data_IF_028409610311
#
_entry.id   IF_028409610311
#
_cell.length_a   1.000
_cell.length_b   1.000
_cell.length_c   1.000
_cell.angle_alpha   90.00
_cell.angle_beta   90.00
_cell.angle_gamma   90.00
#
_symmetry.space_group_name_H-M   'P 1'
#
loop_
_entity.id
_entity.type
_entity.pdbx_description
1 polymer ?
#
# COMPACT_ATOMS: atom_id res chain seq x y z
N UNK A 1 -22.56 -8.13 -2.14
CA UNK A 1 -22.26 -9.03 -3.52
C UNK A 1 -20.90 -9.33 -3.07
N UNK A 2 -20.39 -10.32 -3.74
CA UNK A 2 -19.34 -11.33 -3.21
C UNK A 2 -18.32 -11.14 -4.10
N UNK A 3 -17.24 -10.18 -4.16
CA UNK A 3 -15.88 -10.21 -5.11
C UNK A 3 -15.25 -10.70 -4.64
N UNK A 4 -14.02 -11.48 -5.71
CA UNK A 4 -12.88 -11.88 -5.77
C UNK A 4 -11.85 -10.59 -5.85
N UNK A 5 -11.20 -10.17 -5.03
CA UNK A 5 -10.33 -9.21 -5.56
C UNK A 5 -8.79 -10.16 -5.62
N UNK A 6 -8.60 -9.44 -6.62
CA UNK A 6 -6.96 -10.39 -7.21
C UNK A 6 -5.33 -8.96 -7.49
N UNK A 7 -4.42 -9.31 -7.14
CA UNK A 7 -3.62 -8.56 -6.76
C UNK A 7 -2.31 -9.91 -7.52
N UNK A 8 -2.16 -9.42 -8.62
CA UNK A 8 -0.96 -9.92 -8.94
C UNK A 8 0.53 -9.54 -9.44
N UNK A 9 1.31 -10.21 -9.45
CA UNK A 9 2.73 -10.03 -9.21
C UNK A 9 3.39 -10.66 -10.11
N UNK A 10 4.54 -10.33 -10.99
CA UNK A 10 5.28 -11.03 -11.73
C UNK A 10 5.13 -12.83 -12.22
N UNK A 11 5.65 -13.34 -10.81
CA UNK A 11 5.74 -14.59 -10.57
C UNK A 11 4.38 -15.23 -9.35
N UNK A 12 3.35 -14.74 -9.01
CA UNK A 12 2.73 -14.42 -7.91
C UNK A 12 1.12 -14.28 -7.88
N UNK A 13 0.29 -14.62 -7.31
CA UNK A 13 -0.94 -14.28 -7.30
C UNK A 13 -1.62 -14.27 -5.46
N UNK A 14 -1.98 -12.60 -5.11
CA UNK A 14 -2.65 -12.89 -4.05
C UNK A 14 -4.50 -12.65 -4.29
N UNK A 15 -5.24 -13.32 -3.71
CA UNK A 15 -6.76 -13.34 -4.04
C UNK A 15 -7.46 -13.57 -2.47
N UNK A 16 -8.29 -12.55 -2.75
CA UNK A 16 -9.22 -13.16 -1.40
C UNK A 16 -10.57 -12.74 -2.15
N UNK A 17 -11.86 -13.69 -1.35
CA UNK A 17 -13.33 -13.60 -1.91
C UNK A 17 -13.93 -12.68 -0.29
N UNK A 18 -14.58 -11.58 -1.15
CA UNK A 18 -14.78 -10.83 0.11
C UNK A 18 -16.66 -10.54 -0.29
N UNK A 19 -17.16 -10.91 0.80
CA UNK A 19 -18.67 -10.68 0.96
C UNK A 19 -18.89 -8.91 1.09
N UNK A 20 -19.20 -7.90 0.43
CA UNK A 20 -19.56 -6.92 0.60
C UNK A 20 -20.32 -6.11 1.93
N UNK A 21 -21.25 -7.40 1.82
CA UNK A 21 -22.73 -6.65 2.29
C UNK A 21 -22.51 -7.06 4.09
N UNK A 22 -21.40 -7.70 4.48
CA UNK A 22 -20.60 -8.17 6.08
C UNK A 22 -19.49 -7.53 5.97
N UNK A 23 -18.75 -7.32 5.10
CA UNK A 23 -17.31 -7.01 5.19
C UNK A 23 -16.56 -8.46 5.69
N UNK A 24 -17.29 -9.72 5.46
CA UNK A 24 -16.71 -10.79 5.63
C UNK A 24 -15.34 -11.46 4.64
N UNK A 25 -14.01 -11.93 4.66
CA UNK A 25 -13.30 -12.55 4.33
C UNK A 25 -13.82 -13.47 4.08
N UNK A 26 -14.48 -14.16 3.34
CA UNK A 26 -14.90 -15.90 2.51
C UNK A 26 -13.37 -16.91 2.44
N UNK A 27 -12.50 -16.17 1.59
CA UNK A 27 -11.56 -17.34 1.44
C UNK A 27 -10.63 -16.45 0.59
N UNK A 28 -9.14 -16.85 1.11
CA UNK A 28 -7.87 -15.79 0.68
C UNK A 28 -6.85 -16.74 0.42
N UNK A 29 -5.89 -16.77 -0.56
CA UNK A 29 -4.98 -17.75 -1.09
C UNK A 29 -3.63 -16.84 -1.57
N UNK A 30 -2.53 -17.15 -1.47
CA UNK A 30 -1.55 -17.26 -2.27
C UNK A 30 -1.06 -17.80 -2.98
N UNK A 31 -0.78 -17.92 -4.52
CA UNK A 31 -0.20 -18.52 -5.36
C UNK A 31 1.23 -18.31 -5.77
N UNK A 32 2.16 -19.16 -5.67
CA UNK A 32 3.84 -18.59 -5.62
C UNK A 32 4.83 -19.35 -6.96
N UNK A 33 5.68 -18.58 -7.39
CA UNK A 33 6.38 -18.85 -8.43
C UNK A 33 6.04 -19.91 -9.50
N UNK A 34 4.94 -18.79 -10.41
CA UNK A 34 3.98 -18.82 -11.06
C UNK A 34 5.21 -18.80 -12.28
N UNK A 35 4.96 -19.64 -13.49
CA UNK A 35 5.99 -19.80 -14.51
C UNK A 35 6.96 -20.29 -14.14
N UNK A 36 7.72 -21.16 -12.94
CA UNK A 36 8.50 -21.30 -12.43
C UNK A 36 8.33 -23.13 -11.74
N UNK A 37 9.85 -23.05 -11.77
CA UNK A 37 9.49 -25.21 -10.73
C UNK A 37 9.07 -24.98 -9.17
N UNK A 38 8.32 -26.14 -8.79
CA UNK A 38 8.06 -26.11 -7.65
C UNK A 38 6.96 -24.72 -7.16
N UNK A 39 5.63 -24.63 -8.58
CA UNK A 39 4.75 -23.53 -7.93
C UNK A 39 3.65 -24.21 -6.93
N UNK A 40 2.94 -23.52 -6.27
CA UNK A 40 2.31 -23.96 -5.11
C UNK A 40 1.08 -22.91 -4.74
N UNK A 41 -0.18 -23.24 -4.61
CA UNK A 41 -1.23 -22.60 -3.86
C UNK A 41 -1.27 -22.31 -2.42
N UNK A 42 -1.11 -21.36 -1.69
CA UNK A 42 -1.85 -21.71 -0.15
C UNK A 42 -2.83 -21.08 -0.13
N UNK A 43 -4.11 -22.34 0.44
CA UNK A 43 -5.58 -21.77 0.41
C UNK A 43 -5.80 -21.88 1.82
N UNK A 44 -6.86 -20.60 2.21
CA UNK A 44 -7.31 -20.58 3.89
C UNK A 44 -8.64 -20.43 3.47
N UNK A 45 -9.41 -20.90 3.85
CA UNK A 45 -10.86 -21.28 3.85
C UNK A 45 -11.02 -21.86 4.93
N UNK A 46 -12.10 -21.34 5.95
CA UNK A 46 -12.66 -21.67 7.06
C UNK A 46 -12.22 -21.91 8.43
N UNK A 47 -11.34 -20.93 8.07
CA UNK A 47 -9.97 -20.74 8.91
C UNK A 47 -9.07 -22.04 9.08
N UNK A 48 -8.85 -22.67 8.37
CA UNK A 48 -8.14 -23.69 7.60
C UNK A 48 -6.97 -23.72 6.84
N UNK A 49 -5.66 -23.54 6.17
CA UNK A 49 -4.43 -23.61 5.77
C UNK A 49 -4.31 -24.73 5.10
N UNK A 50 -4.34 -24.73 3.53
CA UNK A 50 -4.10 -25.85 3.25
C UNK A 50 -3.21 -25.27 1.77
N UNK A 51 -2.11 -25.82 1.35
CA UNK A 51 -1.17 -25.80 0.48
C UNK A 51 -1.72 -26.85 -0.71
N UNK A 52 -1.29 -26.75 -1.77
CA UNK A 52 -1.76 -27.01 -2.92
C UNK A 52 -0.46 -27.40 -3.88
N UNK A 53 0.47 -28.46 -4.25
CA UNK A 53 1.40 -28.45 -5.15
C UNK A 53 0.79 -28.50 -6.44
N UNK A 54 0.75 -27.11 -7.25
CA UNK A 54 0.08 -26.98 -8.76
C UNK A 54 1.07 -26.77 -9.42
N UNK A 55 1.68 -27.22 -10.25
CA UNK A 55 2.37 -26.58 -11.71
C UNK A 55 1.41 -25.71 -12.58
N UNK A 56 1.87 -24.01 -12.68
CA UNK A 56 1.03 -23.42 -13.06
C UNK A 56 2.63 -22.13 -14.09
N UNK A 57 2.27 -23.12 -15.17
CA UNK A 57 3.39 -22.25 -15.87
C UNK A 57 2.76 -20.81 -16.44
N UNK A 58 1.98 -20.21 -16.19
CA UNK A 58 1.25 -18.96 -16.05
C UNK A 58 0.32 -18.60 -15.25
N UNK A 59 -0.13 -17.20 -15.39
CA UNK A 59 -1.14 -16.73 -14.65
C UNK A 59 -2.69 -17.20 -14.97
N UNK A 60 -3.06 -17.59 -16.19
CA UNK A 60 -4.01 -18.32 -16.93
C UNK A 60 -4.39 -19.41 -15.87
N UNK A 61 -3.12 -20.30 -15.51
CA UNK A 61 -2.89 -21.86 -15.18
C UNK A 61 -3.32 -21.71 -13.63
N UNK A 62 -2.41 -20.53 -13.27
CA UNK A 62 -3.00 -20.03 -11.79
C UNK A 62 -4.53 -20.18 -11.36
N UNK A 63 -4.97 -18.78 -12.32
CA UNK A 63 -6.18 -18.51 -12.40
C UNK A 63 -7.25 -19.31 -12.42
N UNK A 64 -7.00 -20.60 -13.50
CA UNK A 64 -8.24 -21.80 -13.38
C UNK A 64 -8.09 -22.92 -12.03
N UNK A 65 -6.91 -22.63 -11.58
CA UNK A 65 -7.34 -23.30 -10.60
C UNK A 65 -7.79 -22.79 -9.61
N UNK A 66 -7.46 -21.62 -9.45
CA UNK A 66 -7.88 -20.93 -8.13
C UNK A 66 -9.40 -21.25 -8.63
N UNK A 67 -9.85 -20.76 -9.41
CA UNK A 67 -11.54 -20.85 -9.70
C UNK A 67 -12.11 -22.35 -9.29
N UNK A 68 -10.99 -23.30 -9.68
CA UNK A 68 -11.09 -24.70 -9.56
C UNK A 68 -11.31 -24.78 -8.06
N UNK A 69 -10.83 -24.09 -7.34
CA UNK A 69 -10.40 -24.23 -5.80
C UNK A 69 -11.57 -23.76 -5.05
N UNK A 70 -12.16 -22.48 -5.42
CA UNK A 70 -13.15 -21.59 -4.70
C UNK A 70 -14.55 -22.35 -5.40
N UNK A 71 -14.81 -23.37 -6.05
CA UNK A 71 -16.01 -23.88 -6.40
C UNK A 71 -16.06 -25.72 -6.41
N UNK A 72 -14.76 -25.67 -5.46
CA UNK A 72 -14.57 -27.37 -4.49
C UNK A 72 -15.57 -27.77 -4.05
N UNK A 73 -16.10 -28.89 -3.63
CA UNK A 73 -17.01 -29.30 -2.72
C UNK A 73 -16.58 -29.18 -1.28
N UNK A 74 -15.38 -29.50 -0.81
CA UNK A 74 -14.11 -29.40 0.64
C UNK A 74 -13.55 -27.90 0.78
N UNK A 75 -13.18 -27.37 -0.25
CA UNK A 75 -12.51 -26.08 -0.35
C UNK A 75 -13.16 -25.03 -0.82
N UNK A 76 -14.01 -24.99 -1.23
CA UNK A 76 -14.90 -24.02 -2.22
C UNK A 76 -15.96 -22.80 -1.07
N UNK A 77 -16.37 -21.70 -1.76
CA UNK A 77 -17.14 -20.96 -0.99
C UNK A 77 -18.45 -20.95 -1.98
N UNK A 78 -18.36 -21.74 -2.94
CA UNK A 78 -19.21 -21.29 -3.84
C UNK A 78 -19.57 -23.00 -4.68
N UNK A 79 -21.14 -22.72 -5.27
CA UNK A 79 -21.52 -24.24 -5.94
C UNK A 79 -21.25 -23.86 -7.36
N UNK A 80 -20.61 -22.86 -8.05
CA UNK A 80 -20.33 -22.42 -9.14
C UNK A 80 -20.08 -21.46 -9.15
N UNK A 81 -19.53 -20.86 -10.56
CA UNK A 81 -18.82 -19.64 -10.44
C UNK A 81 -20.12 -18.18 -10.63
N UNK A 82 -21.51 -18.97 -10.75
CA UNK A 82 -22.36 -17.72 -10.67
C UNK A 82 -22.84 -16.94 -9.31
N UNK A 83 -22.15 -17.74 -8.34
CA UNK A 83 -21.87 -17.07 -6.94
C UNK A 83 -21.31 -16.37 -6.99
N UNK A 84 -20.34 -16.21 -7.91
CA UNK A 84 -19.15 -14.69 -7.76
C UNK A 84 -19.83 -13.82 -8.41
N UNK A 85 -19.84 -12.45 -7.93
CA UNK A 85 -20.67 -11.50 -8.59
C UNK A 85 -19.54 -10.51 -9.39
N UNK A 86 -18.15 -10.03 -9.48
CA UNK A 86 -17.05 -9.62 -9.91
C UNK A 86 -16.16 -9.94 -9.48
N UNK A 87 -14.98 -9.18 -10.35
CA UNK A 87 -13.41 -9.25 -9.65
C UNK A 87 -13.08 -7.84 -9.91
N UNK A 88 -12.83 -7.45 -8.56
CA UNK A 88 -11.99 -6.39 -8.78
C UNK A 88 -10.01 -6.60 -8.67
N UNK A 89 -9.58 -5.92 -9.49
CA UNK A 89 -8.21 -5.77 -9.64
C UNK A 89 -7.33 -4.84 -9.08
N UNK A 90 -6.35 -5.38 -8.26
CA UNK A 90 -5.16 -4.27 -7.94
C UNK A 90 -4.35 -3.97 -9.41
N UNK A 91 -4.54 -2.73 -9.76
CA UNK A 91 -3.68 -1.64 -10.38
C UNK A 91 -2.63 -0.72 -9.69
N UNK A 92 -1.38 -0.82 -10.07
CA UNK A 92 -0.24 0.11 -9.36
C UNK A 92 -0.41 1.25 -9.53
N UNK A 93 -0.45 1.50 -10.42
CA UNK A 93 -0.39 3.17 -11.34
C UNK A 93 -1.43 3.26 -12.50
N UNK A 94 -2.21 4.09 -12.53
CA UNK A 94 -3.34 4.28 -13.07
C UNK A 94 -2.78 6.06 -14.10
N UNK A 95 -2.18 6.33 -13.86
CA UNK A 95 -1.23 7.75 -14.50
C UNK A 95 -2.34 9.02 -13.79
N UNK A 96 -2.54 9.90 -15.38
CA UNK A 96 -3.20 11.08 -14.65
C UNK A 96 -4.98 10.79 -15.15
N UNK A 97 -4.72 9.71 -15.88
CA UNK A 97 -5.94 9.25 -16.81
C UNK A 97 -7.28 8.56 -15.57
N UNK A 98 -6.51 7.84 -15.10
CA UNK A 98 -7.44 6.94 -13.80
C UNK A 98 -7.29 7.33 -12.61
N UNK A 99 -8.75 8.20 -12.18
CA UNK A 99 -8.75 9.15 -10.62
C UNK A 99 -9.61 8.27 -10.09
N UNK A 100 -10.15 7.51 -10.89
CA UNK A 100 -11.33 6.12 -9.65
C UNK A 100 -10.88 5.11 -10.01
N UNK A 101 -12.40 3.84 -9.39
CA UNK A 101 -12.05 2.70 -10.30
C UNK A 101 -13.04 2.85 -11.24
N UNK A 102 -12.38 1.82 -12.24
CA UNK A 102 -12.89 1.82 -13.51
C UNK A 102 -13.51 0.34 -13.97
N UNK A 103 -14.55 0.38 -14.54
CA UNK A 103 -14.93 -0.97 -15.28
C UNK A 103 -13.93 -1.59 -16.39
N UNK A 104 -13.05 -2.53 -16.54
CA UNK A 104 -12.22 -2.93 -17.58
C UNK A 104 -12.95 -3.20 -19.06
N UNK A 105 -12.86 -2.64 -19.74
CA UNK A 105 -12.85 -2.42 -21.06
C UNK A 105 -11.49 -2.77 -22.04
N UNK A 106 -11.30 -2.93 -23.06
CA UNK A 106 -9.89 -2.82 -23.74
C UNK A 106 -8.86 -1.50 -24.00
N UNK A 107 -10.15 0.01 -23.72
CA UNK A 107 -9.65 0.88 -23.82
C UNK A 107 -8.51 1.53 -22.15
N UNK A 108 -9.57 0.70 -21.19
CA UNK A 108 -8.87 0.41 -20.11
C UNK A 108 -7.59 0.17 -19.71
N UNK A 109 -7.55 -1.41 -20.42
CA UNK A 109 -6.06 -2.09 -20.59
C UNK A 109 -5.27 -1.39 -21.59
N UNK A 110 -5.66 -0.85 -22.93
CA UNK A 110 -4.56 0.23 -23.14
C UNK A 110 -4.27 1.47 -23.04
N UNK A 111 -5.01 1.86 -22.01
CA UNK A 111 -4.95 2.75 -20.56
C UNK A 111 -3.28 2.37 -19.39
N UNK A 112 -3.87 1.52 -19.26
CA UNK A 112 -3.11 0.26 -17.82
C UNK A 112 -1.62 0.16 -18.61
N UNK A 113 -1.20 -0.08 -19.70
CA UNK A 113 -0.06 -0.18 -20.67
C UNK A 113 0.61 0.97 -21.14
N UNK A 114 -0.19 1.75 -21.47
CA UNK A 114 0.49 3.12 -21.94
C UNK A 114 1.07 3.74 -20.51
N UNK A 115 0.57 3.44 -19.66
CA UNK A 115 1.20 3.81 -17.87
C UNK A 115 2.86 2.78 -17.40
N UNK A 116 2.86 1.91 -18.03
CA UNK A 116 3.64 0.91 -17.61
C UNK A 116 5.28 1.37 -17.22
N UNK A 117 5.24 2.36 -18.25
CA UNK A 117 6.96 3.13 -17.96
C UNK A 117 6.93 3.92 -16.87
N UNK A 118 5.72 4.06 -16.29
CA UNK A 118 5.77 4.97 -14.33
C UNK A 118 5.73 3.73 -13.93
N UNK A 119 5.51 2.69 -13.84
CA UNK A 119 5.11 1.01 -12.87
C UNK A 119 5.59 -0.14 -13.62
N UNK A 120 7.14 -0.40 -13.76
CA UNK A 120 7.25 -1.42 -15.08
C UNK A 120 7.36 -3.03 -14.46
N UNK A 121 7.48 -2.84 -13.19
CA UNK A 121 7.70 -4.08 -12.41
C UNK A 121 5.99 -4.62 -12.02
N UNK A 122 5.05 -3.75 -12.22
CA UNK A 122 3.36 -4.06 -11.41
C UNK A 122 2.48 -3.97 -13.01
N UNK A 123 2.54 -3.05 -13.34
CA UNK A 123 1.37 -2.72 -14.63
C UNK A 123 1.57 -4.29 -15.72
N UNK A 124 2.40 -3.99 -15.70
CA UNK A 124 2.82 -5.83 -16.97
C UNK A 124 1.67 -7.09 -16.06
N UNK A 125 1.93 -7.08 -14.82
CA UNK A 125 1.88 -8.01 -13.88
C UNK A 125 -0.03 -7.82 -13.70
N UNK A 126 -0.50 -6.80 -13.51
CA UNK A 126 -1.80 -6.52 -13.23
C UNK A 126 -2.51 -6.85 -14.64
N UNK A 127 -2.03 -6.42 -15.76
CA UNK A 127 -2.75 -6.83 -17.19
C UNK A 127 -2.54 -8.63 -17.11
N UNK A 128 -1.54 -9.24 -16.62
CA UNK A 128 -1.25 -10.75 -17.13
C UNK A 128 -2.71 -11.53 -16.21
N UNK A 129 -2.90 -10.74 -15.27
CA UNK A 129 -3.95 -11.14 -14.48
C UNK A 129 -5.37 -10.74 -14.74
N UNK A 130 -5.24 -9.54 -15.38
CA UNK A 130 -6.76 -9.51 -16.17
C UNK A 130 -7.32 -10.16 -17.51
N UNK A 131 -5.89 -10.41 -18.30
CA UNK A 131 -6.08 -11.34 -19.54
C UNK A 131 -5.92 -12.62 -19.08
N UNK A 132 -5.91 -13.02 -18.41
CA UNK A 132 -5.87 -14.36 -17.55
C UNK A 132 -7.66 -14.62 -17.44
N UNK A 133 -8.20 -13.40 -16.88
CA UNK A 133 -9.25 -13.48 -16.15
C UNK A 133 -10.43 -13.76 -17.31
N UNK A 134 -10.53 -12.71 -18.13
CA UNK A 134 -10.88 -12.38 -19.58
C UNK A 134 -11.30 -14.26 -20.30
N UNK A 135 -9.60 -14.86 -19.85
CA UNK A 135 -10.49 -16.52 -20.53
C UNK A 135 -10.99 -17.01 -19.67
N UNK A 136 -10.59 -17.08 -18.32
CA UNK A 136 -10.92 -18.28 -17.63
C UNK A 136 -12.76 -17.90 -16.97
N UNK A 137 -12.91 -16.81 -17.05
CA UNK A 137 -14.41 -16.44 -16.40
C UNK A 137 -14.79 -15.31 -17.47
N UNK A 138 -14.95 -15.71 -18.43
CA UNK A 138 -15.58 -15.36 -19.59
C UNK A 138 -16.88 -14.14 -19.00
N UNK A 139 -17.28 -13.01 -19.22
CA UNK A 139 -19.05 -12.22 -19.13
C UNK A 139 -19.01 -12.03 -17.35
N UNK A 140 -18.07 -11.72 -16.49
CA UNK A 140 -17.51 -11.86 -15.34
C UNK A 140 -17.45 -10.04 -15.54
N UNK A 141 -17.86 -9.05 -15.04
CA UNK A 141 -17.33 -7.82 -14.72
C UNK A 141 -16.13 -7.45 -13.87
N UNK A 142 -15.28 -6.83 -14.26
CA UNK A 142 -14.07 -6.74 -13.84
C UNK A 142 -13.71 -5.05 -13.98
N UNK A 143 -13.21 -4.76 -12.49
CA UNK A 143 -12.59 -3.27 -12.05
C UNK A 143 -11.49 -3.06 -11.99
N UNK A 144 -10.68 -2.43 -12.34
CA UNK A 144 -9.62 -1.91 -11.94
C UNK A 144 -9.28 -0.49 -11.45
N UNK A 145 -8.70 -1.00 -10.08
CA UNK A 145 -8.89 -0.07 -8.58
C UNK A 145 -6.87 0.27 -8.62
N UNK A 146 -6.69 1.63 -8.81
CA UNK A 146 -5.50 1.95 -9.07
C UNK A 146 -5.23 2.76 -7.48
N UNK A 147 -3.95 1.84 -7.20
CA UNK A 147 -3.29 2.51 -5.97
C UNK A 147 -2.90 3.90 -5.83
N UNK A 148 -2.62 4.36 -6.96
CA UNK A 148 -2.84 6.49 -7.28
C UNK A 148 -3.77 6.98 -7.34
N UNK A 149 -5.24 6.46 -7.65
CA UNK A 149 -6.38 7.32 -7.65
C UNK A 149 -6.82 7.81 -6.63
N UNK A 150 -6.70 7.38 -5.38
CA UNK A 150 -6.46 8.21 -4.18
C UNK A 150 -6.06 10.00 -4.06
N UNK A 151 -4.71 9.88 -4.44
CA UNK A 151 -4.21 10.72 -4.50
C UNK A 151 -3.95 11.95 -6.08
N UNK A 152 -5.34 11.63 -6.75
CA UNK A 152 -5.13 12.53 -7.35
C UNK A 152 -6.04 13.64 -7.46
N UNK A 153 -6.69 13.80 -6.29
CA UNK A 153 -7.25 15.32 -5.98
C UNK A 153 -6.02 16.07 -5.28
N UNK A 154 -4.95 15.44 -5.25
CA UNK A 154 -3.54 16.21 -4.61
C UNK A 154 -3.42 17.86 -5.57
N UNK A 155 -3.38 19.17 -5.24
CA UNK A 155 -3.33 19.80 -6.17
C UNK A 155 -1.58 20.31 -6.57
N UNK A 156 -2.08 21.18 -7.62
CA UNK A 156 -0.87 21.20 -9.21
C UNK A 156 0.48 21.61 -8.14
N UNK A 157 0.42 22.61 -7.32
CA UNK A 157 1.43 23.18 -6.62
C UNK A 157 2.02 21.90 -5.40
N UNK A 158 0.85 20.92 -5.29
CA UNK A 158 1.92 20.46 -4.42
C UNK A 158 2.41 19.06 -5.39
N UNK A 159 1.98 18.44 -5.92
CA UNK A 159 2.39 17.59 -7.06
C UNK A 159 3.54 17.70 -8.54
N UNK A 160 3.57 19.23 -8.15
CA UNK A 160 4.78 19.55 -9.47
C UNK A 160 6.07 19.41 -8.95
N UNK A 161 7.32 18.69 -9.58
CA UNK A 161 8.22 19.37 -9.13
C UNK A 161 9.29 20.44 -9.75
N UNK A 162 9.80 21.10 -8.64
CA UNK A 162 10.39 22.34 -9.25
C UNK A 162 11.94 21.92 -10.54
N UNK A 163 11.29 20.85 -10.82
CA UNK A 163 12.81 21.04 -12.13
C UNK A 163 12.04 21.70 -13.69
N UNK A 164 12.66 21.91 -15.08
CA UNK A 164 12.06 22.14 -16.02
C UNK A 164 10.46 21.85 -16.58
N UNK A 165 9.98 22.39 -16.26
CA UNK A 165 8.27 22.02 -16.45
C UNK A 165 7.88 21.46 -17.74
N UNK A 166 8.77 21.40 -18.83
CA UNK A 166 8.54 20.61 -19.75
C UNK A 166 9.05 18.93 -19.65
N UNK A 167 9.36 18.73 -18.59
CA UNK A 167 9.81 17.10 -18.10
C UNK A 167 7.91 16.48 -17.56
N UNK A 168 7.08 17.57 -17.03
CA UNK A 168 5.84 17.22 -16.83
C UNK A 168 5.01 17.55 -17.93
N UNK A 169 5.40 18.39 -19.02
CA UNK A 169 4.28 18.17 -20.20
C UNK A 169 4.98 16.96 -21.25
N UNK A 170 6.18 16.65 -20.95
CA UNK A 170 6.64 15.53 -22.06
C UNK A 170 6.40 14.33 -21.52
N UNK A 171 6.66 13.64 -20.32
CA UNK A 171 6.88 13.00 -19.72
C UNK A 171 5.76 12.29 -18.12
N UNK A 172 4.98 13.22 -17.97
CA UNK A 172 4.25 13.66 -17.03
C UNK A 172 4.79 13.09 -15.53
N UNK A 173 5.78 14.06 -15.90
CA UNK A 173 7.30 13.77 -14.29
C UNK A 173 5.95 14.58 -13.16
N UNK A 174 5.93 14.19 -12.41
CA UNK A 174 5.30 14.43 -11.29
C UNK A 174 4.82 13.57 -10.19
N UNK A 175 4.48 14.42 -8.74
CA UNK A 175 4.28 13.22 -7.49
C UNK A 175 2.84 12.73 -7.75
N UNK A 176 2.67 11.20 -7.98
CA UNK A 176 1.57 10.29 -7.78
C UNK A 176 0.70 9.97 -6.25
N UNK A 177 1.90 9.35 -5.43
CA UNK A 177 1.75 8.97 -4.42
C UNK A 177 0.82 7.40 -4.96
N UNK A 178 1.11 6.45 -3.60
CA UNK A 178 0.78 5.19 -3.72
C UNK A 178 0.03 4.85 -2.53
N UNK A 179 -0.09 3.32 -2.29
CA UNK A 179 -0.90 2.84 -0.80
C UNK A 179 -2.61 3.65 -1.18
N UNK A 180 -3.14 4.33 -1.64
CA UNK A 180 -4.21 5.17 -2.08
C UNK A 180 -5.60 3.93 -1.15
N UNK A 181 -5.67 3.45 -1.66
CA UNK A 181 -6.61 1.88 -0.94
C UNK A 181 -6.71 1.81 0.50
N UNK A 182 -5.02 1.70 0.95
CA UNK A 182 -4.98 2.01 2.25
C UNK A 182 -4.89 2.96 3.00
N UNK A 183 -4.76 3.74 2.17
CA UNK A 183 -5.14 5.50 3.20
C UNK A 183 -6.44 6.07 2.87
N UNK A 184 -6.77 5.89 2.35
CA UNK A 184 -8.40 5.66 1.88
C UNK A 184 -9.14 4.75 2.72
N UNK A 185 -9.11 3.57 2.85
CA UNK A 185 -9.68 2.58 3.84
C UNK A 185 -9.70 2.92 5.69
N UNK A 186 -8.64 3.38 5.44
CA UNK A 186 -8.04 3.78 7.49
C UNK A 186 -8.85 4.78 7.13
N UNK A 187 -8.62 6.19 6.70
CA UNK A 187 -9.41 7.58 7.04
C UNK A 187 -11.18 7.50 7.05
N UNK A 188 -11.68 6.36 6.09
CA UNK A 188 -13.10 6.16 6.37
C UNK A 188 -13.17 5.28 7.32
N UNK A 189 -12.15 3.80 7.80
CA UNK A 189 -12.66 3.35 9.13
C UNK A 189 -12.35 4.35 10.42
N UNK A 190 -11.15 4.94 10.55
CA UNK A 190 -11.24 6.20 11.93
C UNK A 190 -12.38 6.87 11.77
N UNK A 191 -12.53 7.45 10.82
CA UNK A 191 -13.97 8.61 11.21
C UNK A 191 -15.71 7.31 11.62
N UNK A 192 -15.50 6.22 10.90
CA UNK A 192 -16.34 5.23 11.52
C UNK A 192 -16.15 4.68 13.01
N UNK A 193 -15.35 4.62 13.37
CA UNK A 193 -14.78 4.47 14.88
C UNK A 193 -14.91 5.96 15.54
N UNK A 194 -14.74 7.02 15.17
CA UNK A 194 -14.61 8.07 16.25
C UNK A 194 -16.67 8.97 16.10
N UNK A 195 -17.51 7.96 15.00
CA UNK A 195 -18.58 8.08 14.95
C UNK A 195 -18.84 10.12 13.82
N UNK A 196 -18.07 10.06 13.12
CA UNK A 196 -17.44 11.61 12.71
C UNK A 196 -17.88 11.38 10.85
N UNK A 197 -18.08 12.29 10.66
CA UNK A 197 -17.92 12.20 8.93
C UNK A 197 -16.86 12.60 8.40
N UNK A 198 -16.05 11.69 8.06
CA UNK A 198 -14.35 11.79 7.41
C UNK A 198 -14.20 13.49 6.55
N UNK A 199 -15.47 14.00 6.47
CA UNK A 199 -14.81 15.02 5.72
C UNK A 199 -14.89 16.05 6.93
N UNK A 200 -15.46 15.91 7.95
CA UNK A 200 -14.94 17.01 9.70
C UNK A 200 -13.53 16.88 9.84
N UNK A 201 -12.77 16.01 9.47
CA UNK A 201 -11.52 15.42 10.03
C UNK A 201 -10.13 15.90 8.82
N UNK A 202 -9.13 16.42 9.80
CA UNK A 202 -8.33 16.41 9.15
C UNK A 202 -6.89 15.02 9.59
N UNK A 203 -6.78 14.16 9.07
CA UNK A 203 -6.18 12.77 9.41
C UNK A 203 -4.84 12.94 8.94
N UNK A 204 -3.92 12.43 9.28
CA UNK A 204 -2.91 11.89 8.53
C UNK A 204 -2.43 10.44 8.56
N UNK A 205 -2.50 10.01 7.93
CA UNK A 205 -2.58 8.29 7.74
C UNK A 205 -0.70 7.79 7.68
N UNK A 206 -0.52 6.81 8.52
CA UNK A 206 0.79 6.17 8.04
C UNK A 206 0.78 4.95 8.26
N UNK A 207 1.10 4.37 6.74
CA UNK A 207 1.11 2.96 6.41
C UNK A 207 2.65 3.37 6.24
N UNK A 208 2.63 2.24 7.28
CA UNK A 208 3.99 2.15 7.70
C UNK A 208 4.49 0.52 7.67
N UNK A 209 4.64 0.01 6.28
CA UNK A 209 5.57 -1.51 6.01
C UNK A 209 6.71 -1.46 5.64
N UNK A 210 7.04 -2.43 4.86
CA UNK A 210 8.26 -2.63 4.16
C UNK A 210 8.49 -1.37 2.77
N UNK A 211 7.06 -1.66 2.31
CA UNK A 211 6.98 -0.21 1.63
C UNK A 211 6.17 0.89 2.61
N UNK A 212 6.60 2.33 2.77
CA UNK A 212 5.63 3.25 3.59
C UNK A 212 5.65 4.59 3.17
N UNK A 213 4.52 4.93 3.34
CA UNK A 213 4.07 6.25 2.85
C UNK A 213 3.16 7.15 3.92
N UNK A 214 3.43 8.13 4.05
CA UNK A 214 2.13 9.23 4.50
C UNK A 214 1.37 9.76 4.22
N UNK A 215 -0.24 9.75 4.23
CA UNK A 215 -1.31 10.75 3.82
C UNK A 215 -1.97 11.56 4.37
N UNK A 216 -2.01 12.50 3.72
CA UNK A 216 -2.84 14.07 4.53
C UNK A 216 -4.55 13.90 3.98
N UNK A 217 -5.01 13.65 4.83
CA UNK A 217 -6.61 13.57 4.36
C UNK A 217 -7.32 14.91 4.79
N UNK A 218 -8.00 15.61 3.84
CA UNK A 218 -8.85 16.50 4.67
C UNK A 218 -9.89 16.36 3.28
N UNK A 219 -11.20 16.79 4.21
CA UNK A 219 -12.26 16.54 3.53
C UNK A 219 -12.85 15.18 3.32
N UNK A 220 -12.05 14.31 3.52
CA UNK A 220 -12.39 12.80 2.67
C UNK A 220 -11.38 12.24 1.96
N UNK A 221 -10.68 13.74 1.34
CA UNK A 221 -9.61 13.74 -0.03
C UNK A 221 -8.15 13.57 0.66
N UNK A 222 -7.13 12.87 -0.47
CA UNK A 222 -5.73 13.30 -0.27
C UNK A 222 -5.58 14.50 -0.93
N UNK A 223 -4.78 15.07 0.19
CA UNK A 223 -4.42 16.65 -0.27
C UNK A 223 -2.63 16.35 -0.29
N UNK A 224 -2.00 15.48 0.17
CA UNK A 224 -0.36 15.17 0.05
C UNK A 224 0.08 14.19 0.61
N UNK A 225 1.10 13.85 -0.06
CA UNK A 225 1.37 12.30 -0.11
C UNK A 225 2.81 12.33 0.01
N UNK A 226 3.46 11.07 1.12
CA UNK A 226 4.86 10.78 0.97
C UNK A 226 5.82 10.66 -0.21
N UNK A 227 5.51 9.21 -1.06
CA UNK A 227 5.60 8.61 -2.60
C UNK A 227 5.79 10.22 -2.87
N UNK A 228 6.27 9.88 -4.03
CA UNK A 228 6.34 10.46 -5.40
C UNK A 228 6.25 10.27 -6.72
N UNK A 229 7.15 10.13 -7.91
CA UNK A 229 6.36 9.87 -9.14
C UNK A 229 6.99 8.20 -8.78
N UNK A 230 7.64 7.61 -8.19
CA UNK A 230 7.88 5.76 -7.95
C UNK A 230 7.76 6.17 -6.33
N UNK A 231 7.29 4.58 -6.02
CA UNK A 231 7.77 4.28 -4.80
C UNK A 231 9.00 4.64 -3.74
N UNK A 232 9.70 5.21 -4.43
CA UNK A 232 11.35 5.32 -3.88
C UNK A 232 11.13 6.89 -2.95
N UNK A 233 10.74 7.72 -3.75
CA UNK A 233 10.43 9.24 -2.24
C UNK A 233 9.45 8.53 -1.10
N UNK A 234 9.72 9.91 -0.51
CA UNK A 234 9.11 10.00 1.09
C UNK A 234 9.92 9.46 2.30
N UNK A 235 9.57 8.90 3.25
CA UNK A 235 10.20 8.54 4.21
C UNK A 235 11.24 7.31 4.11
N UNK A 236 12.37 7.21 4.36
CA UNK A 236 12.98 5.97 4.50
C UNK A 236 12.17 4.62 4.33
N UNK A 237 12.29 3.50 3.88
CA UNK A 237 11.79 2.21 4.00
C UNK A 237 12.53 1.20 4.62
N UNK A 238 12.19 -0.01 4.36
CA UNK A 238 13.34 -1.07 4.84
C UNK A 238 14.06 -1.32 3.73
N UNK A 239 14.41 -1.23 2.44
CA UNK A 239 15.54 -1.12 1.55
C UNK A 239 15.37 -0.10 1.01
N UNK A 240 14.67 1.07 1.01
CA UNK A 240 14.76 2.39 -0.21
C UNK A 240 15.12 3.18 0.47
N UNK A 241 15.55 4.13 0.04
CA UNK A 241 16.47 5.08 0.48
C UNK A 241 14.92 6.54 1.13
N UNK A 242 13.92 6.71 0.70
CA UNK A 242 13.41 7.95 0.39
C UNK A 242 13.84 9.08 -0.18
N UNK A 243 13.28 10.55 0.42
CA UNK A 243 13.94 11.39 -0.42
C UNK A 243 15.64 12.03 0.21
N UNK A 244 16.44 12.12 -0.51
CA UNK A 244 18.31 12.52 -0.36
C UNK A 244 17.60 14.12 -1.25
N UNK A 245 18.79 14.54 -0.82
CA UNK A 245 19.69 15.75 -2.20
C UNK A 245 19.79 14.95 -3.44
N UNK A 246 19.71 15.53 -4.15
CA UNK A 246 19.91 14.87 -5.67
C UNK A 246 21.33 14.70 -6.20
N UNK A 247 21.86 15.82 -5.56
CA UNK A 247 23.30 15.61 -6.12
C UNK A 247 24.41 14.72 -5.16
N UNK A 248 23.76 13.72 -4.15
CA UNK A 248 23.82 12.62 -3.63
C UNK A 248 24.51 11.56 -4.97
N UNK A 249 22.76 11.32 -5.80
CA UNK A 249 22.89 10.11 -6.91
C UNK A 249 24.09 10.79 -7.82
N UNK A 250 24.33 11.99 -8.65
CA UNK A 250 25.29 12.51 -9.20
C UNK A 250 26.86 11.99 -9.10
N UNK A 251 26.98 12.38 -7.38
CA UNK A 251 28.19 12.29 -6.37
C UNK A 251 28.74 11.07 -6.63
N UNK A 252 27.41 9.96 -6.21
CA UNK A 252 28.30 8.84 -5.82
C UNK A 252 28.17 8.07 -7.22
N UNK A 253 27.84 8.09 -8.24
CA UNK A 253 27.85 7.75 -9.73
C UNK A 253 29.31 8.33 -10.41
N UNK A 254 30.17 9.30 -9.68
CA UNK A 254 31.26 9.82 -10.35
C UNK A 254 32.23 9.25 -9.19
N UNK A 255 32.13 8.80 -8.09
CA UNK A 255 33.02 8.23 -7.32
C UNK A 255 33.42 7.08 -7.37
N UNK A 256 32.04 6.08 -7.28
CA UNK A 256 32.38 4.46 -7.73
C UNK A 256 31.89 3.95 -9.13
N UNK A 257 32.07 5.02 -10.08
CA UNK A 257 31.85 4.97 -11.16
C UNK A 257 30.60 4.21 -11.91
N UNK A 258 29.62 4.47 -11.43
CA UNK A 258 28.05 3.88 -11.31
C UNK A 258 27.16 4.27 -12.41
N UNK A 259 26.34 3.26 -12.90
CA UNK A 259 25.59 3.69 -14.22
C UNK A 259 24.25 3.84 -13.52
N UNK A 260 23.22 4.07 -14.20
CA UNK A 260 21.57 4.48 -14.01
C UNK A 260 21.22 3.55 -13.18
N UNK A 261 21.34 2.09 -14.00
CA UNK A 261 20.47 0.69 -13.14
C UNK A 261 21.16 0.66 -11.62
N UNK A 262 22.89 0.32 -11.66
CA UNK A 262 23.48 0.92 -10.21
C UNK A 262 22.62 1.48 -9.52
N UNK A 263 22.50 2.28 -9.68
CA UNK A 263 21.80 3.55 -8.40
C UNK A 263 20.89 3.40 -8.27
N UNK A 264 19.86 2.99 -9.45
CA UNK A 264 18.48 2.24 -9.19
C UNK A 264 18.35 1.22 -8.04
N UNK A 265 19.24 0.19 -8.22
CA UNK A 265 19.31 -0.91 -7.09
C UNK A 265 19.96 -0.81 -5.77
N UNK A 266 20.79 0.66 -5.90
CA UNK A 266 21.11 1.21 -4.45
C UNK A 266 20.43 1.67 -3.49
N UNK A 267 19.41 2.37 -4.06
CA UNK A 267 18.18 3.51 -3.73
C UNK A 267 17.05 2.40 -3.19
N UNK A 268 16.50 1.41 -4.17
CA UNK A 268 15.81 0.54 -3.76
C UNK A 268 15.76 -0.91 -2.76
N UNK A 269 16.84 -1.51 -2.81
CA UNK A 269 17.30 -2.16 -1.94
C UNK A 269 18.29 -2.40 -1.40
N UNK A 270 19.41 -1.81 -1.35
CA UNK A 270 20.48 -1.43 -0.36
C UNK A 270 20.60 -0.33 0.57
N UNK A 271 19.58 0.73 0.71
CA UNK A 271 19.60 1.88 1.42
C UNK A 271 18.29 1.58 2.26
N UNK A 272 17.61 2.81 3.14
CA UNK A 272 16.71 2.68 4.25
C UNK A 272 17.36 2.15 5.40
N UNK A 273 16.51 1.62 6.11
CA UNK A 273 16.68 1.30 7.15
C UNK A 273 17.74 0.48 7.21
N UNK A 274 17.75 -0.76 6.54
CA UNK A 274 18.91 -1.69 6.05
C UNK A 274 20.22 -1.39 6.25
N UNK A 275 20.21 -0.18 5.18
CA UNK A 275 21.49 0.46 4.80
C UNK A 275 22.26 1.02 5.70
N UNK A 276 21.24 1.79 6.30
CA UNK A 276 22.20 2.48 7.94
C UNK A 276 22.24 1.34 8.79
N UNK A 277 21.46 0.50 8.81
CA UNK A 277 21.54 -0.40 10.08
C UNK A 277 22.66 -1.41 9.58
N UNK A 278 22.41 -1.83 8.75
CA UNK A 278 23.55 -2.66 8.29
C UNK A 278 23.24 -4.26 9.21
N UNK A 279 22.01 -4.37 9.49
CA UNK A 279 21.08 -5.73 10.27
C UNK A 279 20.69 -6.65 9.44
N UNK A 280 19.02 -5.92 9.03
CA UNK A 280 18.39 -6.55 8.77
C UNK A 280 17.47 -5.55 7.79
N UNK A 281 16.50 -6.09 6.84
CA UNK A 281 15.35 -5.85 6.72
C UNK A 281 14.27 -5.49 6.86
N UNK A 282 14.19 -6.55 8.41
CA UNK A 282 13.14 -6.70 9.10
C UNK A 282 13.41 -5.63 10.60
N UNK A 283 12.13 -4.49 10.44
CA UNK A 283 12.39 -3.82 11.74
C UNK A 283 12.61 -5.04 13.11
N UNK A 284 12.04 -5.77 13.87
CA UNK A 284 12.19 -6.27 14.78
C UNK A 284 13.17 -6.44 15.00
N UNK A 285 13.92 -7.02 13.97
CA UNK A 285 15.26 -7.31 14.48
C UNK A 285 16.47 -6.29 14.21
N UNK A 286 15.74 -5.30 13.74
CA UNK A 286 16.52 -4.12 13.74
C UNK A 286 16.08 -3.03 15.13
N UNK A 287 15.15 -3.03 15.81
CA UNK A 287 14.60 -2.79 17.08
C UNK A 287 15.43 -3.83 18.28
N UNK A 288 15.64 -4.88 17.84
CA UNK A 288 16.28 -6.12 19.00
C UNK A 288 17.46 -5.66 19.26
N UNK A 289 18.19 -5.26 18.14
CA UNK A 289 19.70 -4.61 17.92
C UNK A 289 20.38 -3.54 18.74
N UNK A 290 19.16 -2.61 18.29
CA UNK A 290 19.03 -1.11 18.68
C UNK A 290 18.77 -0.97 20.79
N UNK A 291 18.13 -1.90 21.09
CA UNK A 291 18.28 -2.19 22.37
C UNK A 291 18.92 -3.19 23.19
N UNK A 292 19.81 -3.94 22.23
CA UNK A 292 21.29 -4.41 22.43
C UNK A 292 22.27 -3.57 22.31
N UNK A 293 21.96 -2.06 22.32
CA UNK A 293 22.93 -1.35 22.20
C UNK A 293 23.57 -1.06 21.18
N UNK A 294 23.57 -1.49 19.68
CA UNK A 294 23.81 -1.48 18.74
C UNK A 294 23.60 0.08 17.77
N UNK A 295 24.76 0.58 17.84
CA UNK A 295 24.55 2.05 17.43
C UNK A 295 24.36 1.91 16.15
N UNK A 296 24.44 1.72 14.89
CA UNK A 296 24.00 1.71 13.42
C UNK A 296 22.31 1.17 13.49
N UNK A 297 21.99 0.42 14.38
CA UNK A 297 20.59 0.42 14.13
C UNK A 297 19.75 1.38 14.79
N UNK A 298 19.99 1.77 16.07
CA UNK A 298 19.79 2.86 16.99
C UNK A 298 19.64 4.10 15.66
N UNK A 299 21.21 4.59 15.16
CA UNK A 299 20.85 5.37 14.14
C UNK A 299 19.89 5.25 13.21
N UNK A 300 19.58 4.08 12.55
CA UNK A 300 19.00 3.61 11.41
C UNK A 300 17.45 4.27 12.04
N UNK A 301 16.74 4.12 12.93
CA UNK A 301 15.52 3.86 13.68
C UNK A 301 15.36 5.03 13.82
N UNK A 302 16.34 6.22 14.41
CA UNK A 302 16.14 7.44 14.97
C UNK A 302 15.98 8.09 13.87
N UNK A 303 16.77 8.27 12.80
CA UNK A 303 16.37 8.86 11.35
C UNK A 303 15.24 8.36 10.83
N UNK A 304 14.59 7.33 10.53
CA UNK A 304 13.23 6.50 10.40
C UNK A 304 12.66 7.39 10.99
N UNK A 305 12.69 7.98 12.52
CA UNK A 305 11.29 8.13 13.35
C UNK A 305 10.99 9.66 12.96
N UNK A 306 12.13 9.89 13.21
CA UNK A 306 12.32 11.84 12.70
C UNK A 306 11.72 11.99 11.48
N UNK A 307 12.21 11.28 10.17
CA UNK A 307 11.66 11.27 9.17
C UNK A 307 10.21 11.16 9.03
N UNK A 308 9.61 10.08 9.52
CA UNK A 308 8.04 10.18 9.39
C UNK A 308 7.72 11.13 10.69
N UNK A 309 7.87 11.59 11.76
CA UNK A 309 7.82 12.70 12.37
C UNK A 309 7.85 14.17 11.43
N UNK A 310 8.60 14.55 10.52
CA UNK A 310 9.04 15.47 9.48
C UNK A 310 7.74 15.37 8.72
N UNK A 311 7.41 14.60 8.09
CA UNK A 311 6.35 14.34 7.17
C UNK A 311 4.63 14.33 7.65
N UNK A 312 4.57 13.77 9.15
CA UNK A 312 3.37 14.06 9.56
C UNK A 312 3.12 15.57 10.16
N UNK A 313 4.22 16.49 10.21
CA UNK A 313 4.03 17.69 10.42
C UNK A 313 4.26 18.72 9.04
N UNK A 314 4.65 18.23 7.96
CA UNK A 314 4.38 18.31 6.30
C UNK A 314 2.88 18.24 5.77
N UNK A 315 2.16 17.19 6.56
CA UNK A 315 1.00 17.03 6.32
C UNK A 315 -0.49 17.74 7.35
N UNK A 316 0.27 18.06 7.84
CA UNK A 316 -0.48 19.23 8.90
C UNK A 316 -0.49 20.47 8.44
N UNK A 317 1.05 20.95 7.95
CA UNK A 317 0.48 22.16 7.48
C UNK A 317 0.00 21.88 5.70
N UNK A 318 0.21 21.34 5.43
CA UNK A 318 -0.75 20.89 3.86
C UNK A 318 -2.35 20.83 4.56
N UNK A 319 -2.83 20.80 5.25
CA UNK A 319 -3.70 20.41 5.74
C UNK A 319 -4.75 22.04 6.64
N UNK A 320 -3.87 22.36 7.04
CA UNK A 320 -4.07 24.04 8.18
C UNK A 320 -4.58 23.48 9.16
N UNK A 321 -3.84 21.97 9.66
CA UNK A 321 -4.12 21.42 11.10
C UNK A 321 -4.10 20.03 11.57
N UNK A 322 -4.17 19.41 12.41
CA UNK A 322 -4.09 18.02 12.77
C UNK A 322 -5.08 17.68 13.21
N UNK A 323 -6.24 16.85 13.40
CA UNK A 323 -7.14 16.28 14.23
C UNK A 323 -6.57 14.70 14.78
N UNK A 324 -6.43 14.15 13.98
CA UNK A 324 -6.28 12.22 13.98
C UNK A 324 -4.76 11.74 13.45
N UNK A 325 -3.89 11.18 13.64
CA UNK A 325 -2.55 10.27 13.06
C UNK A 325 -3.07 8.95 13.35
N UNK A 326 -3.18 8.31 12.45
CA UNK A 326 -3.56 6.43 11.95
C UNK A 326 -2.06 6.23 11.71
N UNK A 327 -1.83 4.88 12.49
CA UNK A 327 -0.38 3.74 12.65
C UNK A 327 -1.43 2.82 11.71
N UNK A 328 -1.02 2.45 10.30
CA UNK A 328 -1.13 1.12 9.92
C UNK A 328 0.07 0.29 9.48
N UNK A 329 -0.30 -1.31 8.82
CA UNK A 329 0.51 -1.45 8.11
C UNK A 329 1.84 -2.48 9.37
N UNK A 330 2.71 -3.40 9.21
CA UNK A 330 3.77 -4.00 9.42
C UNK A 330 3.95 -3.13 10.18
N UNK A 331 4.92 -2.26 10.30
CA UNK A 331 5.54 -1.68 11.49
C UNK A 331 4.66 -0.83 12.19
N UNK A 332 3.58 -0.25 12.18
CA UNK A 332 2.43 0.78 12.29
C UNK A 332 1.52 -0.07 13.38
N UNK A 333 1.40 -0.66 12.95
CA UNK A 333 0.17 -2.23 13.55
C UNK A 333 0.96 -2.36 14.59
N UNK A 334 2.22 -3.75 14.92
CA UNK A 334 2.94 -3.91 15.40
C UNK A 334 4.28 -3.92 16.31
N UNK A 335 4.54 -2.06 15.86
CA UNK A 335 5.63 -1.66 16.69
C UNK A 335 5.14 -0.71 17.93
N UNK A 336 4.94 -0.80 18.78
CA UNK A 336 4.89 -0.05 19.70
C UNK A 336 5.80 1.31 20.34
N UNK A 337 7.05 0.35 19.77
CA UNK A 337 8.38 1.23 20.27
C UNK A 337 8.61 2.47 18.80
N UNK A 338 7.87 2.47 17.81
CA UNK A 338 8.44 2.90 16.50
C UNK A 338 7.29 4.19 16.93
N UNK A 339 6.01 3.69 17.58
CA UNK A 339 5.05 4.75 17.35
C UNK A 339 5.11 5.65 18.74
N UNK A 340 5.42 4.83 19.63
CA UNK A 340 6.20 5.44 20.56
C UNK A 340 7.43 6.75 20.76
N UNK A 341 8.34 6.74 19.91
CA UNK A 341 9.18 7.49 19.66
C UNK A 341 8.78 8.52 18.50
N UNK A 342 8.27 8.11 17.79
CA UNK A 342 7.41 9.03 16.98
C UNK A 342 6.22 9.94 17.26
N UNK A 343 5.88 9.72 18.11
CA UNK A 343 4.67 10.48 19.22
C UNK A 343 5.73 11.52 20.21
N UNK A 344 6.62 10.81 20.58
CA UNK A 344 7.44 12.20 20.95
C UNK A 344 7.98 13.61 20.71
N UNK A 345 7.95 13.15 19.47
CA UNK A 345 8.74 14.14 18.56
C UNK A 345 7.58 14.94 18.21
N UNK A 346 6.47 14.75 18.80
CA UNK A 346 5.22 15.77 17.90
C UNK A 346 4.08 16.19 19.19
N UNK A 347 4.87 15.38 20.29
CA UNK A 347 4.42 15.94 21.99
C UNK A 347 4.48 17.97 21.71
N UNK A 348 4.59 18.74 20.80
CA UNK A 348 4.57 20.17 20.43
C UNK A 348 3.39 20.67 19.70
N UNK A 349 2.78 19.63 18.51
CA UNK A 349 1.40 19.60 18.40
C UNK A 349 0.48 19.12 19.43
N UNK A 350 0.64 18.94 20.48
CA UNK A 350 -0.48 18.19 21.13
C UNK A 350 -0.48 16.92 21.71
N UNK A 351 0.31 16.15 20.76
CA UNK A 351 -0.21 14.30 20.60
C UNK A 351 0.46 14.36 21.86
N UNK A 352 -0.28 13.27 22.72
CA UNK A 352 0.32 12.64 23.75
C UNK A 352 -0.45 11.70 24.29
N UNK A 353 0.13 9.95 24.04
CA UNK A 353 0.16 8.58 23.95
C UNK A 353 0.28 8.42 24.86
N UNK A 354 -1.15 7.14 25.43
CA UNK A 354 -1.10 6.23 26.81
C UNK A 354 0.24 5.02 26.71
N UNK A 355 1.08 4.76 27.85
CA UNK A 355 1.97 3.96 27.41
C UNK A 355 1.39 2.81 27.28
N UNK A 356 0.46 2.64 28.15
CA UNK A 356 -0.09 1.06 28.04
C UNK A 356 -1.08 0.93 26.52
N UNK A 357 -1.94 1.74 26.69
CA UNK A 357 -2.75 1.47 25.13
C UNK A 357 -1.83 1.21 24.13
N UNK A 358 -0.24 1.76 24.00
CA UNK A 358 0.25 1.93 22.52
C UNK A 358 0.86 0.22 22.71
N UNK A 359 0.50 -0.29 23.87
CA UNK A 359 1.29 -2.18 23.95
C UNK A 359 0.64 -2.50 22.79
N UNK A 360 -0.72 -2.44 22.34
CA UNK A 360 -1.59 -2.87 21.24
C UNK A 360 -0.65 -3.28 20.00
N UNK A 361 -0.95 -4.43 18.89
CA UNK A 361 -0.45 -5.19 18.18
C UNK A 361 -1.40 -5.39 17.17
N UNK A 362 -1.81 -4.77 16.27
CA UNK A 362 -2.88 -5.26 15.26
C UNK A 362 -3.82 -5.34 15.18
N UNK A 363 -4.33 -4.53 16.00
CA UNK A 363 -6.09 -4.16 17.19
C UNK A 363 -6.09 -3.10 16.57
N UNK A 364 -7.61 -2.92 16.23
CA UNK A 364 -7.76 -1.35 16.57
C UNK A 364 -8.21 -0.66 17.61
N UNK A 365 -7.13 -0.01 17.86
CA UNK A 365 -7.41 1.26 19.26
C UNK A 365 -7.08 2.23 19.08
N UNK A 366 -7.70 3.13 20.14
CA UNK A 366 -7.12 4.61 20.51
C UNK A 366 -6.27 4.29 21.41
N UNK A 367 -5.01 5.25 21.20
CA UNK A 367 -3.68 4.91 21.71
C UNK A 367 -3.61 6.34 22.39
N UNK A 368 -4.28 7.40 21.99
CA UNK A 368 -3.61 8.58 22.94
C UNK A 368 -4.24 8.93 23.94
N UNK A 369 -3.89 9.85 24.87
CA UNK A 369 -4.71 9.94 25.82
C UNK A 369 -5.80 10.88 26.07
N UNK A 370 -6.53 11.10 27.31
CA UNK A 370 -8.21 11.80 27.06
C UNK A 370 -7.42 13.04 26.72
N UNK A 371 -6.60 13.60 27.67
CA UNK A 371 -5.98 15.16 27.13
C UNK A 371 -5.22 15.36 26.08
N UNK A 372 -4.50 14.37 25.01
CA UNK A 372 -4.00 14.37 23.85
C UNK A 372 -5.30 15.46 22.90
N UNK A 373 -4.57 16.44 22.35
CA UNK A 373 -5.33 17.79 21.61
C UNK A 373 -5.43 16.85 20.39
N UNK A 374 -4.89 15.99 19.69
CA UNK A 374 -4.70 15.52 18.13
C UNK A 374 -4.73 13.66 19.01
N UNK A 375 -6.06 13.04 18.44
CA UNK A 375 -6.03 11.59 18.63
C UNK A 375 -5.42 10.69 17.62
N UNK A 376 -5.27 9.61 18.58
CA UNK A 376 -3.67 8.56 18.30
C UNK A 376 -4.19 7.16 18.00
N UNK A 377 -4.58 6.22 16.59
CA UNK A 377 -4.95 5.35 16.57
C UNK A 377 -3.87 4.48 15.92
N UNK A 378 -4.39 2.85 15.93
CA UNK A 378 -3.54 2.19 15.41
C UNK A 378 -5.00 1.48 14.96
N UNK A 379 -4.80 1.65 13.23
CA UNK A 379 -5.93 1.18 12.49
C UNK A 379 -5.15 -0.06 11.09
N UNK A 380 -5.54 -1.79 11.24
CA UNK A 380 -5.17 -2.64 10.70
C UNK A 380 -5.97 -1.81 9.40
N UNK A 381 -4.85 -2.18 8.43
CA UNK A 381 -5.45 -1.71 7.02
C UNK A 381 -5.96 -2.97 6.68
N UNK A 382 -6.76 -2.86 5.20
CA UNK A 382 -7.48 -4.18 4.47
C UNK A 382 -8.26 -3.71 3.10
N UNK A 383 -7.01 -3.57 2.38
CA UNK A 383 -6.92 -2.90 1.22
C UNK A 383 -7.97 -4.13 0.40
N UNK A 384 -7.89 -4.91 0.06
CA UNK A 384 -8.67 -5.72 -0.17
C UNK A 384 -10.33 -5.80 -0.14
N UNK A 385 -10.60 -5.32 1.04
CA UNK A 385 -12.58 -4.93 1.30
C UNK A 385 -12.13 -3.35 0.78
N UNK A 386 -11.49 -2.76 0.97
CA UNK A 386 -11.76 -1.40 -0.07
C UNK A 386 -11.71 -1.69 -1.41
N UNK A 387 -11.04 -2.38 -2.20
CA UNK A 387 -11.15 -2.73 -3.91
C UNK A 387 -12.47 -3.50 -3.82
N UNK A 388 -12.93 -4.31 -2.96
CA UNK A 388 -14.38 -5.00 -3.08
C UNK A 388 -15.10 -4.16 -3.09
N UNK A 389 -15.65 -3.02 -2.43
CA UNK A 389 -16.34 -2.13 -1.84
C UNK A 389 -16.33 -0.97 -2.86
N UNK A 390 -15.31 -0.44 -3.98
CA UNK A 390 -14.93 0.48 -4.72
C UNK A 390 -15.46 -0.83 -5.97
N UNK A 391 -15.35 -1.71 -6.70
CA UNK A 391 -15.46 -2.58 -7.03
C UNK A 391 -17.03 -2.93 -7.02
N UNK A 392 -17.47 -2.88 -6.29
CA UNK A 392 -19.39 -2.97 -5.92
C UNK A 392 -19.81 -1.62 -6.45
N UNK A 393 -19.24 -0.57 -5.64
CA UNK A 393 -19.78 0.68 -6.55
C UNK A 393 -19.91 0.90 -7.88
N UNK A 394 -18.76 0.99 -8.46
CA UNK A 394 -18.51 0.95 -10.40
C UNK A 394 -19.68 -0.06 -10.16
N UNK A 395 -19.90 -1.22 -10.15
CA UNK A 395 -20.83 -2.27 -10.83
C UNK A 395 -22.42 -1.98 -10.68
N UNK A 396 -22.60 -1.38 -9.52
CA UNK A 396 -24.37 -0.87 -8.73
C UNK A 396 -23.97 0.46 -9.65
N UNK A 397 -22.87 1.38 -10.34
CA UNK A 397 -23.68 2.66 -11.15
C UNK A 397 -23.56 3.64 -9.98
#
# INVERSE_FOLDING_TARGET
MKILVLNSGSSSLKYQVIDTQTGEMLVKGYYERIGQTGSFLTHKVNGEKHKFEHPARNHEKAIQFVMKRLTSEHYGVFKNLDGLDAIGHRVVHGGEEFKDAVLITDEVIQGIKDNEGLAPLHNPAAILGIEACKKVVPGKPMVAVFDTAFHQTISKEKYTYPIPYEYYEKYRVRKYGFHGTSHQYVAYRVAEILGKDVKELKIVNCHLGQGASICAIKNGESVETSMGLTPLGGIPMGTRSGDLDPSVVTYLMKKEELDADDIEEILNRESGVFGISMVSVDFRDIEAEALAGGRHAKLALDAYHYAVAGYIAKCAVAMGGLDVITFTAGVGEKSPYSRGEICKLLEFFGVEISGKLNLVKGEETEISKPESKVKVFVVPTNEELMIARETEEVIKG
#
